data_IF_013880743270
#
_entry.id   IF_013880743270
#
_cell.length_a   1.000
_cell.length_b   1.000
_cell.length_c   1.000
_cell.angle_alpha   90.00
_cell.angle_beta   90.00
_cell.angle_gamma   90.00
#
_symmetry.space_group_name_H-M   'P 1'
#
loop_
_entity.id
_entity.type
_entity.pdbx_description
1 polymer ?
#
# COMPACT_ATOMS: atom_id res chain seq x y z
N UNK A 1 14.87 35.73 -12.61
CA UNK A 1 14.75 34.88 -11.65
C UNK A 1 12.82 33.79 -12.70
N UNK A 2 13.46 33.15 -14.10
CA UNK A 2 12.55 32.13 -14.49
C UNK A 2 11.22 31.93 -13.50
N UNK A 3 10.12 32.46 -13.51
CA UNK A 3 9.35 31.81 -13.59
C UNK A 3 9.04 30.10 -13.03
N UNK A 4 10.09 29.49 -12.53
CA UNK A 4 9.76 27.94 -12.62
C UNK A 4 8.20 27.68 -12.92
N UNK A 5 7.74 26.52 -14.26
CA UNK A 5 6.67 26.30 -14.00
C UNK A 5 6.32 25.02 -13.18
N UNK A 6 5.28 24.38 -12.74
CA UNK A 6 4.81 23.09 -12.46
C UNK A 6 5.81 21.82 -13.18
N UNK A 7 6.44 21.37 -12.62
CA UNK A 7 7.13 20.34 -12.88
C UNK A 7 6.61 18.57 -12.54
N UNK A 8 6.53 18.03 -12.87
CA UNK A 8 6.95 16.55 -12.38
C UNK A 8 8.08 15.72 -12.33
N UNK A 9 9.40 15.71 -11.73
CA UNK A 9 10.35 15.28 -11.77
C UNK A 9 10.90 13.70 -12.30
N UNK A 10 11.58 13.79 -13.34
CA UNK A 10 12.28 12.11 -13.47
C UNK A 10 11.91 11.22 -11.73
N UNK A 11 11.01 10.19 -12.13
CA UNK A 11 10.96 9.14 -10.49
C UNK A 11 12.30 7.87 -11.06
N UNK A 12 12.88 8.14 -10.27
CA UNK A 12 14.12 7.04 -9.86
C UNK A 12 13.24 5.49 -9.55
N UNK A 13 14.00 4.74 -10.21
CA UNK A 13 14.11 3.11 -9.84
C UNK A 13 13.13 2.69 -8.71
N UNK A 14 11.71 2.13 -8.80
CA UNK A 14 11.60 2.01 -7.27
C UNK A 14 11.50 0.30 -7.12
N UNK A 15 12.72 0.12 -5.78
CA UNK A 15 12.98 -1.02 -5.47
C UNK A 15 11.73 -1.98 -4.27
N UNK A 16 11.39 -2.86 -4.51
CA UNK A 16 10.29 -3.55 -3.41
C UNK A 16 11.84 -4.46 -2.31
N UNK A 17 12.19 -4.03 -1.69
CA UNK A 17 12.78 -4.24 -0.93
C UNK A 17 12.58 -5.16 0.26
N UNK A 18 13.14 -6.47 0.39
CA UNK A 18 12.82 -7.79 1.33
C UNK A 18 13.13 -6.84 2.53
N UNK A 19 12.33 -6.61 3.76
CA UNK A 19 12.75 -6.26 4.82
C UNK A 19 13.19 -7.96 5.49
N UNK A 20 14.63 -7.97 5.63
CA UNK A 20 15.25 -9.62 6.59
C UNK A 20 15.60 -8.82 7.55
N UNK A 21 14.36 -9.56 8.63
CA UNK A 21 14.68 -9.51 10.42
C UNK A 21 15.69 -10.62 10.57
N UNK A 22 16.86 -10.00 10.66
CA UNK A 22 18.01 -11.14 11.10
C UNK A 22 17.60 -10.89 12.77
N UNK A 23 17.15 -11.08 13.94
CA UNK A 23 17.27 -11.40 14.61
C UNK A 23 18.27 -10.80 15.33
N UNK A 24 18.89 -10.18 14.81
CA UNK A 24 20.35 -10.08 15.90
C UNK A 24 20.34 -8.17 16.63
N UNK A 25 19.90 -8.30 17.85
CA UNK A 25 20.75 -7.22 18.40
C UNK A 25 21.97 -6.71 18.45
N UNK A 26 21.58 -5.65 17.81
CA UNK A 26 22.83 -4.48 17.24
C UNK A 26 23.68 -4.05 18.54
N UNK A 27 24.60 -4.03 17.93
CA UNK A 27 25.86 -3.20 18.94
C UNK A 27 24.89 -1.70 18.94
N UNK A 28 25.41 -1.09 20.00
CA UNK A 28 25.17 0.55 20.28
C UNK A 28 25.65 1.23 19.55
N UNK A 29 26.23 1.30 18.64
CA UNK A 29 27.69 1.93 18.89
C UNK A 29 27.71 2.16 17.03
N UNK A 30 26.69 1.33 16.48
CA UNK A 30 27.13 2.16 15.04
C UNK A 30 26.21 3.38 14.61
N UNK A 31 26.20 3.49 13.71
CA UNK A 31 26.10 5.15 13.00
C UNK A 31 25.27 4.40 12.11
N UNK A 32 23.61 4.47 12.07
CA UNK A 32 22.93 4.40 10.94
C UNK A 32 21.93 5.25 10.19
N UNK A 33 22.72 5.54 8.93
CA UNK A 33 21.31 6.08 7.95
C UNK A 33 19.95 6.08 8.26
N UNK A 34 19.35 6.72 8.34
CA UNK A 34 17.92 6.39 7.93
C UNK A 34 17.89 5.46 6.72
N UNK A 35 17.13 4.45 6.75
CA UNK A 35 16.23 3.59 5.42
C UNK A 35 15.63 4.70 4.68
N UNK A 36 15.91 4.35 3.19
CA UNK A 36 15.35 5.14 2.29
C UNK A 36 13.90 4.48 2.67
N UNK A 37 13.08 5.91 2.32
CA UNK A 37 11.45 5.42 2.71
C UNK A 37 11.07 4.19 1.36
N UNK A 38 10.32 3.38 1.68
CA UNK A 38 9.75 2.34 1.34
C UNK A 38 8.65 2.74 0.56
N UNK A 39 9.39 2.39 -1.00
CA UNK A 39 8.03 2.98 -2.08
C UNK A 39 8.30 3.71 -2.96
N UNK A 40 8.03 3.93 -4.01
CA UNK A 40 8.59 4.90 -5.50
C UNK A 40 8.43 6.35 -4.89
N UNK A 41 9.44 6.85 -4.96
CA UNK A 41 9.21 8.77 -4.53
C UNK A 41 9.03 9.45 -5.80
N UNK A 42 7.40 10.42 -5.63
CA UNK A 42 7.25 10.75 -6.06
C UNK A 42 7.36 12.76 -6.06
N UNK A 43 8.35 13.39 -6.80
CA UNK A 43 8.75 14.91 -6.42
C UNK A 43 8.14 15.88 -7.57
N UNK A 44 7.40 16.78 -7.37
CA UNK A 44 6.71 17.56 -7.87
C UNK A 44 6.89 19.22 -7.38
N UNK A 45 7.27 19.87 -8.57
CA UNK A 45 7.75 21.47 -8.13
C UNK A 45 6.28 22.37 -7.98
N UNK A 46 5.77 22.67 -7.27
CA UNK A 46 4.78 23.32 -7.59
C UNK A 46 4.98 24.98 -7.58
N UNK A 47 4.28 25.98 -8.72
CA UNK A 47 4.69 27.39 -8.83
C UNK A 47 3.89 28.25 -7.99
N UNK A 48 2.94 27.42 -7.02
CA UNK A 48 1.61 27.86 -6.15
C UNK A 48 0.97 26.95 -5.11
N UNK A 49 0.41 26.79 -4.72
CA UNK A 49 -0.86 25.99 -4.36
C UNK A 49 -1.82 25.27 -4.69
N UNK A 50 -1.90 24.25 -4.63
CA UNK A 50 -2.72 23.55 -5.58
C UNK A 50 -3.38 22.37 -4.48
N UNK A 51 -4.65 22.20 -4.99
CA UNK A 51 -5.39 20.68 -4.87
C UNK A 51 -5.23 19.73 -6.07
N UNK A 52 -4.84 18.75 -5.98
CA UNK A 52 -4.81 18.06 -7.00
C UNK A 52 -5.47 16.33 -6.52
N UNK A 53 -5.16 15.43 -7.71
CA UNK A 53 -5.22 14.04 -7.64
C UNK A 53 -3.73 13.22 -8.03
N UNK A 54 -3.34 12.45 -7.24
CA UNK A 54 -1.83 11.58 -7.88
C UNK A 54 -2.47 9.86 -8.17
N UNK A 55 -2.46 9.60 -9.45
CA UNK A 55 -2.90 8.15 -9.64
C UNK A 55 -1.79 7.86 -10.52
N UNK A 56 -1.74 6.37 -9.87
CA UNK A 56 -1.04 5.44 -10.57
C UNK A 56 -1.76 4.47 -11.56
N UNK A 57 -1.10 4.06 -13.00
CA UNK A 57 -1.48 3.29 -13.48
C UNK A 57 -0.58 2.01 -14.05
N UNK A 58 -1.15 0.95 -14.37
CA UNK A 58 -0.38 -0.05 -15.55
C UNK A 58 -0.23 0.74 -16.62
N UNK A 59 0.48 -0.49 -17.41
CA UNK A 59 1.14 0.11 -18.56
C UNK A 59 -0.30 -0.20 -19.43
N UNK A 60 -1.54 -0.87 -18.75
CA UNK A 60 -3.25 -1.05 -19.72
C UNK A 60 -4.23 -0.23 -19.31
N UNK A 61 -3.36 0.97 -18.50
CA UNK A 61 -4.38 1.89 -18.05
C UNK A 61 -4.97 1.73 -17.23
N UNK A 62 -5.23 0.89 -16.54
CA UNK A 62 -6.10 0.14 -15.20
C UNK A 62 -5.29 1.03 -13.52
N UNK A 63 -6.02 1.97 -13.62
CA UNK A 63 -5.61 2.55 -12.52
C UNK A 63 -5.36 1.96 -11.13
N UNK A 64 -4.05 1.51 -10.29
CA UNK A 64 -3.98 0.73 -9.52
C UNK A 64 -3.63 1.34 -8.01
N UNK A 65 -3.22 2.85 -8.16
CA UNK A 65 -3.72 3.43 -6.34
C UNK A 65 -3.79 5.11 -7.17
N UNK A 66 -4.51 5.45 -6.03
CA UNK A 66 -5.11 7.04 -6.25
C UNK A 66 -5.31 7.75 -4.97
N UNK A 67 -4.74 8.92 -5.01
CA UNK A 67 -4.81 9.64 -3.94
C UNK A 67 -5.39 11.15 -4.08
N UNK A 68 -5.81 11.62 -3.58
CA UNK A 68 -5.95 13.39 -3.20
C UNK A 68 -5.08 14.18 -2.18
N UNK A 69 -4.35 14.63 -3.03
CA UNK A 69 -3.34 15.81 -2.48
C UNK A 69 -3.27 16.94 -2.29
N UNK A 70 -2.67 17.72 -1.48
CA UNK A 70 -2.81 19.00 -1.35
C UNK A 70 -1.24 19.88 -1.64
N UNK A 71 -0.83 20.15 -2.67
CA UNK A 71 0.62 20.89 -3.41
C UNK A 71 0.83 22.47 -2.56
N UNK A 72 2.12 22.37 -2.14
CA UNK A 72 2.48 23.53 -1.39
C UNK A 72 3.29 24.17 -2.45
N UNK A 73 3.66 25.77 -2.46
CA UNK A 73 4.45 25.93 -3.30
C UNK A 73 5.66 25.91 -2.89
N UNK A 74 6.26 25.00 -4.14
CA UNK A 74 7.62 24.81 -3.74
C UNK A 74 7.91 23.05 -4.29
N UNK A 75 8.59 22.58 -3.81
CA UNK A 75 9.11 20.97 -3.97
C UNK A 75 7.70 20.18 -3.28
N UNK A 76 7.50 19.22 -3.74
CA UNK A 76 6.14 18.35 -3.05
C UNK A 76 6.69 17.18 -3.17
N UNK A 77 6.93 15.86 -1.57
CA UNK A 77 7.06 14.92 -2.32
C UNK A 77 6.12 13.80 -1.56
N UNK A 78 5.97 12.90 -2.33
CA UNK A 78 4.95 11.91 -2.40
C UNK A 78 5.49 10.66 -2.46
N UNK A 79 4.67 9.56 -1.86
CA UNK A 79 5.23 8.24 -1.58
C UNK A 79 4.26 7.17 -2.22
N UNK A 80 4.36 6.53 -3.21
CA UNK A 80 3.60 5.31 -3.73
C UNK A 80 4.24 4.36 -2.79
N UNK A 81 3.42 3.18 -1.85
CA UNK A 81 4.05 2.39 -1.04
C UNK A 81 4.03 1.17 -2.14
N UNK A 82 3.57 1.07 -3.30
CA UNK A 82 4.56 0.11 -4.35
C UNK A 82 2.74 -1.04 -3.85
N UNK A 83 1.69 -0.45 -3.48
CA UNK A 83 0.68 -1.25 -2.87
C UNK A 83 -0.66 -1.07 -4.52
N UNK A 84 -0.99 -1.82 -4.71
CA UNK A 84 -2.02 -1.71 -5.56
C UNK A 84 -3.78 -1.84 -5.04
N UNK A 85 -4.37 -0.48 -5.46
CA UNK A 85 -5.30 -0.37 -4.87
C UNK A 85 -6.35 -1.25 -6.03
N UNK A 86 -7.01 -2.48 -5.16
CA UNK A 86 -7.73 -3.13 -6.13
C UNK A 86 -9.21 -2.42 -6.14
N UNK A 87 -10.09 -3.11 -7.88
CA UNK A 87 -11.38 -2.74 -8.09
C UNK A 87 -12.49 -3.32 -6.43
N UNK A 88 -13.49 -2.84 -6.70
CA UNK A 88 -14.47 -3.21 -5.52
C UNK A 88 -14.89 -4.35 -5.21
N UNK A 89 -15.06 -5.40 -6.33
CA UNK A 89 -15.11 -6.83 -6.89
C UNK A 89 -14.18 -7.41 -5.56
N UNK A 90 -13.35 -6.90 -6.11
CA UNK A 90 -11.80 -7.89 -5.21
C UNK A 90 -11.80 -7.54 -4.40
N UNK A 91 -12.23 -5.94 -3.33
CA UNK A 91 -11.98 -5.97 -2.34
C UNK A 91 -13.63 -6.18 -1.65
N UNK A 92 -14.74 -6.75 -1.84
CA UNK A 92 -16.00 -7.20 -1.15
C UNK A 92 -15.52 -8.49 -1.52
N UNK A 93 -14.88 -9.64 -2.52
CA UNK A 93 -14.56 -11.00 -2.31
C UNK A 93 -14.36 -11.31 -1.15
N UNK A 94 -12.58 -10.17 -1.14
CA UNK A 94 -11.63 -10.44 -0.01
C UNK A 94 -12.26 -9.98 1.60
N UNK A 95 -13.05 -9.13 1.67
CA UNK A 95 -14.07 -8.77 2.35
C UNK A 95 -14.96 -10.14 2.78
N UNK A 96 -15.35 -10.80 2.21
CA UNK A 96 -16.26 -11.89 2.17
C UNK A 96 -16.10 -12.95 2.95
N UNK A 97 -15.07 -12.95 2.45
CA UNK A 97 -13.54 -14.28 3.35
C UNK A 97 -13.48 -14.37 4.99
N UNK A 98 -13.79 -13.13 5.44
CA UNK A 98 -13.40 -12.82 6.56
C UNK A 98 -14.47 -12.87 7.35
N UNK A 99 -15.69 -12.17 6.68
CA UNK A 99 -17.29 -12.45 7.15
C UNK A 99 -17.68 -13.98 7.63
N UNK A 100 -17.16 -14.74 6.57
CA UNK A 100 -17.38 -16.13 6.62
C UNK A 100 -16.63 -16.96 8.18
N UNK A 101 -15.39 -16.56 7.72
CA UNK A 101 -14.51 -16.86 9.17
C UNK A 101 -14.81 -16.50 10.33
N UNK A 102 -15.08 -15.05 10.41
CA UNK A 102 -15.88 -14.73 11.91
C UNK A 102 -16.88 -15.37 12.05
N UNK A 103 -17.84 -15.77 10.85
CA UNK A 103 -18.79 -16.71 11.18
C UNK A 103 -19.27 -17.73 11.90
N UNK A 104 -17.81 -18.58 10.82
CA UNK A 104 -17.32 -20.29 11.52
C UNK A 104 -16.95 -20.06 12.73
N UNK A 105 -16.07 -19.32 13.14
CA UNK A 105 -15.64 -18.83 14.77
C UNK A 105 -16.93 -18.39 15.83
N UNK A 106 -17.54 -17.78 15.42
CA UNK A 106 -18.88 -17.33 16.68
C UNK A 106 -19.37 -18.79 16.29
N UNK A 107 -19.58 -20.04 15.84
CA UNK A 107 -20.22 -20.93 15.98
C UNK A 107 -19.64 -21.88 16.70
N UNK A 108 -17.96 -21.38 16.62
CA UNK A 108 -16.81 -22.86 17.36
C UNK A 108 -16.33 -22.42 18.00
N UNK A 109 -16.30 -21.27 18.59
CA UNK A 109 -15.34 -21.04 20.08
C UNK A 109 -16.55 -20.41 20.84
N UNK A 110 -16.08 -20.50 21.96
CA UNK A 110 -16.64 -20.36 23.78
C UNK A 110 -16.20 -18.47 23.54
N UNK A 111 -15.56 -17.92 23.70
CA UNK A 111 -15.62 -16.61 23.78
C UNK A 111 -15.33 -15.63 22.37
N UNK A 112 -17.00 -15.35 22.79
CA UNK A 112 -17.10 -14.05 21.15
C UNK A 112 -16.86 -12.80 21.04
N UNK A 113 -16.19 -12.45 22.63
CA UNK A 113 -16.63 -11.01 22.68
C UNK A 113 -15.81 -10.01 21.68
N UNK A 114 -14.69 -10.79 21.31
CA UNK A 114 -13.86 -9.68 20.41
C UNK A 114 -14.35 -10.10 18.76
N UNK A 115 -15.07 -11.07 18.68
CA UNK A 115 -15.84 -11.52 17.36
C UNK A 115 -16.87 -10.46 17.14
N UNK A 116 -18.10 -10.59 17.98
CA UNK A 116 -18.85 -9.51 18.27
C UNK A 116 -18.36 -8.03 17.69
N UNK A 117 -17.24 -7.16 18.10
CA UNK A 117 -16.70 -6.13 17.86
C UNK A 117 -16.06 -6.26 16.33
N UNK A 118 -16.26 -7.47 15.54
CA UNK A 118 -15.60 -7.61 14.36
C UNK A 118 -16.20 -7.61 13.35
N UNK A 119 -16.42 -5.92 12.64
CA UNK A 119 -17.20 -6.05 11.72
C UNK A 119 -16.59 -5.49 10.11
N UNK A 120 -16.48 -6.39 9.34
CA UNK A 120 -16.07 -6.34 8.03
C UNK A 120 -16.49 -5.39 7.43
N UNK A 121 -18.24 -5.50 7.48
CA UNK A 121 -19.21 -4.73 6.37
C UNK A 121 -18.73 -3.64 6.48
N UNK A 122 -18.29 -2.69 7.44
CA UNK A 122 -18.43 -1.24 7.45
C UNK A 122 -16.57 -1.32 7.15
N UNK A 123 -16.36 -2.34 6.57
CA UNK A 123 -14.58 -1.81 5.91
C UNK A 123 -14.50 -1.34 4.74
N UNK A 124 -13.94 0.07 4.09
CA UNK A 124 -14.16 0.14 2.86
C UNK A 124 -12.58 0.48 2.43
N UNK A 125 -11.35 0.06 2.70
CA UNK A 125 -10.50 -0.06 2.74
C UNK A 125 -9.36 -1.55 2.65
N UNK A 126 -8.57 -2.15 1.76
CA UNK A 126 -8.11 -3.60 2.27
C UNK A 126 -7.01 -3.30 3.93
N UNK A 127 -6.46 -1.54 3.59
CA UNK A 127 -6.03 -1.85 5.32
C UNK A 127 -6.63 -1.32 6.31
N UNK A 128 -8.09 -1.33 6.11
CA UNK A 128 -9.04 -1.29 7.24
C UNK A 128 -9.37 -2.75 7.45
N UNK A 129 -9.25 -3.47 6.37
CA UNK A 129 -9.82 -4.93 6.76
C UNK A 129 -8.54 -5.61 7.01
N UNK A 130 -7.07 -5.68 6.81
CA UNK A 130 -6.09 -6.41 6.83
C UNK A 130 -5.96 -5.66 8.81
N UNK A 131 -6.31 -4.72 9.43
CA UNK A 131 -6.12 -3.92 10.99
C UNK A 131 -7.42 -4.74 11.61
N UNK A 132 -8.63 -5.34 10.91
CA UNK A 132 -9.29 -6.14 11.40
C UNK A 132 -8.88 -7.57 11.57
N UNK A 133 -8.44 -8.00 10.20
CA UNK A 133 -7.63 -9.29 10.38
C UNK A 133 -6.58 -9.51 11.04
N UNK A 134 -5.57 -8.31 11.43
CA UNK A 134 -4.78 -8.44 12.46
C UNK A 134 -5.37 -8.79 13.43
N UNK A 135 -6.44 -8.41 14.69
CA UNK A 135 -7.07 -8.53 15.38
C UNK A 135 -7.83 -10.00 15.61
N UNK A 136 -8.38 -10.81 14.48
CA UNK A 136 -8.86 -11.47 14.23
C UNK A 136 -7.62 -13.29 14.55
N UNK A 137 -6.83 -12.98 14.07
CA UNK A 137 -5.38 -13.39 13.74
C UNK A 137 -4.63 -13.50 15.54
N UNK A 138 -4.37 -12.20 16.19
CA UNK A 138 -4.07 -12.54 17.14
C UNK A 138 -4.21 -13.49 18.10
N UNK A 139 -5.71 -13.20 17.93
CA UNK A 139 -7.05 -13.98 19.15
C UNK A 139 -7.48 -15.20 18.92
N UNK A 140 -7.43 -15.85 17.57
CA UNK A 140 -7.95 -16.98 17.15
C UNK A 140 -7.21 -17.67 15.97
N UNK A 141 -6.01 -17.22 15.72
CA UNK A 141 -4.93 -17.66 14.75
C UNK A 141 -4.61 -18.96 15.20
N UNK A 142 -4.83 -19.26 15.94
CA UNK A 142 -4.15 -20.96 16.88
C UNK A 142 -5.18 -21.95 16.38
N UNK A 143 -5.99 -21.77 16.36
CA UNK A 143 -7.41 -23.22 15.84
C UNK A 143 -6.55 -23.47 14.53
N UNK A 144 -6.88 -24.96 14.20
CA UNK A 144 -6.03 -25.49 13.38
C UNK A 144 -6.92 -25.33 11.84
N UNK A 145 -8.52 -25.24 12.37
CA UNK A 145 -9.18 -24.47 10.68
C UNK A 145 -8.72 -22.87 10.35
N UNK A 146 -8.34 -22.35 11.31
CA UNK A 146 -8.09 -21.16 10.77
C UNK A 146 -7.20 -20.98 10.15
N UNK A 147 -5.76 -21.62 10.71
CA UNK A 147 -4.23 -21.95 9.92
C UNK A 147 -4.93 -22.51 8.39
N UNK A 148 -5.68 -23.65 8.12
CA UNK A 148 -6.32 -23.53 6.77
C UNK A 148 -6.92 -23.09 6.09
N UNK A 149 -7.86 -22.02 6.75
CA UNK A 149 -8.28 -20.98 5.98
C UNK A 149 -7.38 -19.80 5.74
N UNK A 150 -6.62 -19.06 6.65
CA UNK A 150 -5.53 -18.69 6.70
C UNK A 150 -4.26 -18.94 5.64
N UNK A 151 -4.40 -19.89 4.81
CA UNK A 151 -3.28 -20.21 4.38
C UNK A 151 -2.33 -19.35 3.36
N UNK A 152 -1.26 -19.96 3.04
CA UNK A 152 -0.64 -18.36 2.53
C UNK A 152 -0.75 -17.64 1.41
N UNK A 153 -2.11 -17.96 0.96
CA UNK A 153 -2.88 -17.19 -0.34
C UNK A 153 -3.46 -16.06 0.05
N UNK A 154 -3.92 -15.42 1.89
CA UNK A 154 -4.39 -15.04 2.21
C UNK A 154 -3.58 -13.74 2.63
N UNK A 155 -1.96 -13.91 2.60
CA UNK A 155 -1.27 -12.94 3.32
C UNK A 155 -0.92 -12.63 2.48
N UNK A 156 -0.84 -12.50 1.22
CA UNK A 156 0.05 -11.64 0.18
C UNK A 156 -0.56 -10.32 0.20
N UNK A 157 0.40 -9.39 0.79
CA UNK A 157 0.05 -8.07 0.25
C UNK A 157 -0.18 -7.69 -1.10
N UNK A 158 -0.81 -7.30 -1.21
CA UNK A 158 -1.27 -6.72 -3.11
C UNK A 158 -0.09 -5.65 -3.77
N UNK A 159 0.95 -6.42 -3.46
CA UNK A 159 1.89 -5.03 -4.41
C UNK A 159 2.26 -5.11 -5.10
N UNK A 160 2.75 -3.76 -6.43
CA UNK A 160 3.05 -4.15 -7.40
C UNK A 160 3.92 -5.04 -8.08
N UNK A 161 3.84 -5.41 -9.08
CA UNK A 161 4.38 -6.74 -9.75
C UNK A 161 5.61 -5.78 -10.45
N UNK A 162 6.73 -6.49 -10.46
CA UNK A 162 7.93 -5.56 -11.34
C UNK A 162 7.27 -4.96 -12.73
N UNK A 163 7.82 -4.24 -13.23
CA UNK A 163 7.37 -3.23 -14.76
C UNK A 163 7.17 -1.84 -14.55
N UNK A 164 6.78 -1.31 -15.57
CA UNK A 164 6.11 -0.32 -15.76
C UNK A 164 4.85 0.43 -14.99
N UNK A 165 5.41 1.46 -14.33
CA UNK A 165 3.60 2.16 -14.28
C UNK A 165 3.81 3.47 -14.65
N UNK A 166 2.67 4.03 -14.81
CA UNK A 166 2.36 5.58 -15.44
C UNK A 166 1.80 5.95 -14.02
N UNK A 167 2.49 7.69 -13.62
CA UNK A 167 1.80 8.43 -12.62
C UNK A 167 1.42 9.36 -13.33
N UNK A 168 0.34 10.20 -12.65
CA UNK A 168 -0.19 11.36 -13.01
C UNK A 168 -0.50 11.94 -11.93
N UNK A 169 -0.29 13.37 -12.12
CA UNK A 169 -0.65 14.40 -11.22
C UNK A 169 -1.31 14.96 -11.82
N UNK A 170 -2.86 15.01 -11.33
CA UNK A 170 -3.83 16.05 -11.93
C UNK A 170 -4.15 17.52 -11.01
N UNK A 171 -3.94 18.70 -11.50
CA UNK A 171 -4.39 20.00 -10.60
C UNK A 171 -5.66 20.39 -10.54
N UNK A 172 -6.06 20.64 -9.85
CA UNK A 172 -7.94 21.60 -9.52
C UNK A 172 -7.97 22.47 -10.76
N UNK A 173 -6.22 23.33 -11.38
CA UNK A 173 -6.98 24.03 -12.89
C UNK A 173 -7.06 23.25 -13.88
N UNK A 174 -7.40 22.09 -13.91
CA UNK A 174 -6.89 20.88 -14.78
C UNK A 174 -6.13 20.69 -15.34
N UNK A 175 -4.51 20.77 -15.21
CA UNK A 175 -3.33 20.65 -15.28
C UNK A 175 -3.14 19.67 -15.18
N UNK A 176 -2.45 17.99 -16.21
CA UNK A 176 -1.84 17.24 -16.19
C UNK A 176 -0.53 16.56 -15.96
N UNK A 177 -0.36 16.50 -15.29
CA UNK A 177 1.45 16.29 -15.39
C UNK A 177 1.52 14.86 -15.46
N UNK A 178 2.84 13.64 -16.37
CA UNK A 178 2.80 12.73 -15.79
C UNK A 178 4.38 12.12 -15.94
N UNK A 179 4.88 10.61 -15.52
CA UNK A 179 5.71 10.64 -15.84
C UNK A 179 5.82 8.79 -15.53
N UNK A 180 7.09 7.94 -15.95
CA UNK A 180 7.08 6.50 -15.88
C UNK A 180 8.04 6.33 -14.60
N UNK A 181 6.86 5.24 -13.80
CA UNK A 181 8.35 4.66 -12.58
C UNK A 181 8.42 3.24 -13.03
N UNK A 182 9.58 2.76 -13.05
CA UNK A 182 10.13 1.39 -12.84
C UNK A 182 10.13 0.77 -11.56
N UNK A 183 9.40 -0.15 -11.46
CA UNK A 183 9.21 -0.80 -10.32
C UNK A 183 10.27 -2.31 -10.63
N UNK A 184 11.07 -2.49 -9.51
CA UNK A 184 12.44 -3.64 -9.48
C UNK A 184 11.42 -4.73 -8.22
N UNK A 185 12.10 -5.71 -8.49
CA UNK A 185 12.28 -6.93 -7.29
C UNK A 185 13.52 -6.46 -6.56
N UNK A 186 13.75 -6.58 -5.49
CA UNK A 186 15.20 -6.65 -4.43
C UNK A 186 16.13 -7.82 -5.31
N UNK A 187 17.13 -7.10 -5.83
CA UNK A 187 18.01 -8.32 -6.66
C UNK A 187 18.56 -9.16 -5.37
N UNK A 188 18.62 -9.43 -3.74
CA UNK A 188 19.08 -10.31 -3.82
C UNK A 188 17.82 -11.64 -3.47
N UNK A 189 16.69 -11.57 -4.09
CA UNK A 189 15.60 -12.30 -4.47
C UNK A 189 16.13 -13.01 -6.00
N UNK A 190 17.03 -12.77 -6.96
CA UNK A 190 17.17 -13.37 -8.07
C UNK A 190 18.48 -14.29 -8.37
N UNK A 191 18.61 -15.14 -6.83
CA UNK A 191 19.16 -16.09 -7.11
C UNK A 191 18.93 -17.46 -6.23
#
# INVERSE_FOLDING_TARGET
>A
LDKKSNNLTPIRVATKWIKINTGRKQPFFEFRGKNPPDGAIINFYSNKNYNGKLTVTNMSGLNVYSKSISLNKGINRFIWPLELERNKEELDSYKQKFIDLVDYFKSNVSNKKILMSLDFNKTKSFNEINKLRKVLLDNYGMYAEGKKIFGDKIYKKFDASPGNYKVYIELDNGEVYSNTIDVRDDPIKSN
#
